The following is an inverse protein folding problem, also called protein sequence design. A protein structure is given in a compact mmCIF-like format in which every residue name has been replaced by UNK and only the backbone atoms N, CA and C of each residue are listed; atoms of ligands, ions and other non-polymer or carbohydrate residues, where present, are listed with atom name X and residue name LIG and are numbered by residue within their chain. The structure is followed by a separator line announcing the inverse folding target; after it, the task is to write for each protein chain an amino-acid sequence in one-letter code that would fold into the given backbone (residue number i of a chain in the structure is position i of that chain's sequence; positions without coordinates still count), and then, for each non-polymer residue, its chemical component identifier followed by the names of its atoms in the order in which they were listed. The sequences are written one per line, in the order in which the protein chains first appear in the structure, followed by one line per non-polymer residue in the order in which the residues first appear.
data_IF_489226487444
#
_entry.id   IF_489226487444
#
_cell.length_a   1.000
_cell.length_b   1.000
_cell.length_c   1.000
_cell.angle_alpha   90.00
_cell.angle_beta   90.00
_cell.angle_gamma   90.00
#
_symmetry.space_group_name_H-M   'P 1'
#
loop_
_entity.id
_entity.type
_entity.pdbx_description
1 polymer ?
#
# COMPACT_ATOMS: atom_id res chain seq x y z
N UNK A 1 -20.27 -6.57 14.81
CA UNK A 1 -19.80 -5.09 14.76
C UNK A 1 -20.70 -4.40 14.35
N UNK A 2 -21.33 -3.23 14.88
CA UNK A 2 -22.28 -2.51 13.99
C UNK A 2 -21.97 -1.48 12.72
N UNK A 3 -22.58 -1.40 12.01
CA UNK A 3 -23.36 -0.88 10.94
C UNK A 3 -22.18 0.80 10.99
N UNK A 4 -23.21 1.09 12.26
CA UNK A 4 -21.82 3.18 12.74
C UNK A 4 -20.44 2.96 12.68
N UNK A 5 -20.04 1.60 13.50
CA UNK A 5 -18.74 1.83 13.68
C UNK A 5 -17.71 1.61 12.13
N UNK A 6 -18.06 0.66 11.47
CA UNK A 6 -17.85 0.74 10.08
C UNK A 6 -18.12 1.85 8.98
N UNK A 7 -18.85 2.61 9.48
CA UNK A 7 -18.90 3.66 8.70
C UNK A 7 -17.54 5.27 10.08
N UNK A 8 -17.56 4.92 10.93
CA UNK A 8 -16.86 5.42 11.47
C UNK A 8 -15.44 5.27 11.28
N UNK A 9 -14.94 3.82 11.26
CA UNK A 9 -13.56 3.76 10.26
C UNK A 9 -13.35 4.16 9.15
N UNK A 10 -14.81 3.97 8.43
CA UNK A 10 -14.49 4.42 6.46
C UNK A 10 -14.09 6.35 6.96
N UNK A 11 -15.18 7.16 7.80
CA UNK A 11 -14.77 8.36 8.28
C UNK A 11 -13.42 8.49 8.44
N UNK A 12 -12.46 7.86 9.54
CA UNK A 12 -11.59 8.17 9.98
C UNK A 12 -10.26 8.05 9.18
N UNK A 13 -10.64 7.03 8.17
CA UNK A 13 -9.85 6.55 6.95
C UNK A 13 -9.92 7.75 6.12
N UNK A 14 -10.56 8.04 5.56
CA UNK A 14 -10.79 8.88 4.52
C UNK A 14 -10.29 10.20 4.90
N UNK A 15 -10.76 10.61 6.25
CA UNK A 15 -9.63 12.05 6.95
C UNK A 15 -8.48 11.98 6.68
N UNK A 16 -7.98 10.43 7.09
CA UNK A 16 -6.15 10.58 6.70
C UNK A 16 -5.75 10.57 5.59
N UNK A 17 -6.59 9.99 5.01
CA UNK A 17 -6.54 10.15 3.26
C UNK A 17 -6.07 11.67 2.83
N UNK A 18 -7.10 12.83 3.37
CA UNK A 18 -7.07 14.39 3.17
C UNK A 18 -6.14 14.63 3.61
N UNK A 19 -5.33 14.32 4.83
CA UNK A 19 -4.32 14.41 5.68
C UNK A 19 -3.01 14.51 4.87
N UNK A 20 -2.87 12.62 4.43
CA UNK A 20 -1.78 12.78 3.52
C UNK A 20 -1.38 13.44 2.24
N UNK A 21 -2.53 13.60 1.42
CA UNK A 21 -2.35 14.34 1.02
C UNK A 21 -2.20 15.69 0.59
N UNK A 22 -2.65 16.52 1.57
CA UNK A 22 -2.21 18.06 2.61
C UNK A 22 -0.52 17.46 2.91
N UNK A 23 0.41 16.69 3.13
CA UNK A 23 1.68 16.20 4.00
C UNK A 23 1.46 16.19 5.37
N UNK A 24 0.69 16.18 5.64
CA UNK A 24 0.41 16.43 7.58
C UNK A 24 0.62 14.90 7.82
N UNK A 25 1.15 14.34 7.66
CA UNK A 25 1.34 12.75 8.13
C UNK A 25 1.60 12.30 9.46
N UNK A 26 1.69 13.04 10.17
CA UNK A 26 2.19 12.50 12.03
C UNK A 26 0.57 12.71 12.41
N UNK A 27 -0.40 13.37 11.95
CA UNK A 27 -1.82 13.54 12.27
C UNK A 27 -2.46 12.05 11.28
N UNK A 28 -2.25 12.18 10.55
CA UNK A 28 -2.75 11.03 9.50
C UNK A 28 -2.40 9.57 10.36
N UNK A 29 -1.21 9.35 10.79
CA UNK A 29 -0.22 7.95 11.41
C UNK A 29 -1.16 7.93 13.02
N UNK A 30 -1.45 9.86 13.34
CA UNK A 30 -1.91 9.20 15.01
C UNK A 30 -3.71 9.31 14.75
N UNK A 31 -4.16 9.10 13.82
CA UNK A 31 -5.55 9.27 13.60
C UNK A 31 -5.80 7.46 12.95
N UNK A 32 -5.00 6.97 12.47
CA UNK A 32 -5.31 5.67 11.49
C UNK A 32 -4.91 4.57 12.84
N UNK A 33 -3.42 4.82 13.44
CA UNK A 33 -3.15 4.23 14.82
C UNK A 33 -4.78 3.98 15.61
N UNK A 34 -5.00 5.37 16.08
CA UNK A 34 -6.35 5.14 16.42
C UNK A 34 -7.50 4.73 16.32
N UNK A 35 -7.91 4.92 15.32
CA UNK A 35 -8.66 4.12 14.31
C UNK A 35 -8.80 2.45 14.50
N UNK A 36 -7.78 1.76 14.44
CA UNK A 36 -6.95 0.50 14.34
C UNK A 36 -7.09 0.13 15.91
N UNK A 37 -6.96 0.47 16.76
CA UNK A 37 -7.08 0.03 18.28
C UNK A 37 -7.87 0.21 18.92
N UNK A 38 -9.08 0.77 18.30
CA UNK A 38 -10.88 0.91 18.28
C UNK A 38 -10.86 -0.23 17.56
N UNK A 39 -10.75 -0.42 15.99
CA UNK A 39 -11.07 -1.37 15.38
C UNK A 39 -10.64 -2.85 15.95
N UNK A 40 -9.51 -3.04 16.23
CA UNK A 40 -8.82 -4.92 16.92
C UNK A 40 -9.71 -4.63 18.51
N UNK A 41 -10.12 -3.79 19.13
CA UNK A 41 -10.35 -4.01 20.55
C UNK A 41 -12.13 -4.57 20.00
N UNK A 42 -12.81 -4.19 18.62
CA UNK A 42 -13.97 -4.39 18.27
C UNK A 42 -13.78 -6.27 18.01
N UNK A 43 -13.28 -6.53 17.18
CA UNK A 43 -12.56 -7.47 16.48
C UNK A 43 -12.80 -8.85 17.47
N UNK A 44 -11.50 -8.35 18.57
CA UNK A 44 -11.76 -9.59 19.65
C UNK A 44 -13.15 -9.60 20.69
N UNK A 45 -13.50 -8.82 20.55
CA UNK A 45 -15.29 -9.12 21.43
C UNK A 45 -16.09 -9.82 20.33
N UNK A 46 -15.87 -9.94 19.73
CA UNK A 46 -16.85 -10.94 18.10
C UNK A 46 -15.93 -11.95 17.88
N UNK A 47 -14.68 -12.29 18.10
CA UNK A 47 -14.41 -13.77 17.64
C UNK A 47 -14.41 -14.67 18.20
N UNK A 48 -15.04 -14.40 19.24
CA UNK A 48 -15.55 -15.79 20.11
C UNK A 48 -16.77 -16.44 19.45
N UNK A 49 -17.14 -16.11 18.30
CA UNK A 49 -18.65 -16.80 17.98
C UNK A 49 -18.18 -17.79 16.34
N UNK A 50 -17.46 -17.04 15.84
CA UNK A 50 -17.29 -17.32 14.27
C UNK A 50 -16.46 -17.89 13.68
N UNK A 51 -16.93 -19.06 13.01
CA UNK A 51 -15.56 -20.08 12.42
C UNK A 51 -16.36 -19.72 10.47
N UNK A 52 -16.62 -18.62 10.66
CA UNK A 52 -16.44 -18.45 8.78
C UNK A 52 -15.39 -18.33 7.87
N UNK A 53 -14.99 -19.14 7.17
CA UNK A 53 -14.14 -19.20 6.26
C UNK A 53 -14.67 -18.48 4.89
N UNK A 54 -14.28 -17.05 4.62
CA UNK A 54 -14.65 -16.21 4.10
C UNK A 54 -13.34 -15.55 2.63
N UNK A 55 -13.57 -16.38 1.81
CA UNK A 55 -13.18 -15.65 0.33
C UNK A 55 -14.41 -15.15 -0.65
N UNK A 56 -14.61 -13.44 -0.55
CA UNK A 56 -14.09 -13.33 -1.83
C UNK A 56 -13.94 -11.69 -1.66
N UNK A 57 -12.91 -11.08 -0.50
CA UNK A 57 -12.58 -9.79 -0.42
C UNK A 57 -11.62 -8.99 -1.26
N UNK A 58 -10.83 -9.89 -2.03
CA UNK A 58 -9.57 -9.52 -2.66
C UNK A 58 -10.13 -8.13 -3.98
N UNK A 59 -11.63 -8.38 -4.40
CA UNK A 59 -12.55 -7.97 -5.69
C UNK A 59 -12.91 -6.34 -5.41
N UNK A 60 -13.04 -6.28 -3.65
CA UNK A 60 -13.33 -5.01 -3.20
C UNK A 60 -12.12 -4.20 -2.92
N UNK A 61 -11.82 -4.69 -2.40
CA UNK A 61 -10.44 -3.95 -2.00
C UNK A 61 -9.63 -3.44 -3.54
N UNK A 62 -9.43 -4.82 -4.62
CA UNK A 62 -9.25 -3.84 -6.09
C UNK A 62 -9.70 -2.94 -7.13
N UNK A 63 -11.51 -2.81 -6.66
CA UNK A 63 -11.71 -1.91 -7.08
C UNK A 63 -11.38 -0.44 -6.62
N UNK A 64 -11.56 -0.28 -5.47
CA UNK A 64 -11.06 0.63 -4.45
C UNK A 64 -9.51 1.48 -4.28
N UNK A 65 -8.79 0.87 -5.08
CA UNK A 65 -7.29 1.18 -5.54
C UNK A 65 -7.99 1.64 -6.94
N UNK A 66 -7.93 0.41 -7.78
CA UNK A 66 -8.37 1.24 -9.52
C UNK A 66 -8.95 2.49 -9.34
N UNK A 67 -9.81 2.79 -8.68
CA UNK A 67 -11.08 4.09 -7.95
C UNK A 67 -9.86 5.22 -7.69
N UNK A 68 -9.24 4.80 -6.79
CA UNK A 68 -8.24 5.82 -5.89
C UNK A 68 -7.01 5.92 -7.26
N UNK A 69 -6.26 5.77 -7.96
CA UNK A 69 -5.53 5.53 -8.91
C UNK A 69 -5.95 6.03 -10.43
N UNK A 70 -7.08 5.48 -10.72
CA UNK A 70 -7.26 6.44 -11.41
C UNK A 70 -7.63 8.13 -11.64
N UNK A 71 -7.61 8.31 -10.38
CA UNK A 71 -7.80 9.77 -10.01
C UNK A 71 -6.20 10.48 -10.13
N UNK A 72 -5.49 9.71 -9.68
CA UNK A 72 -3.73 10.14 -9.60
C UNK A 72 -3.44 10.41 -10.95
N UNK A 73 -3.75 9.45 -11.73
CA UNK A 73 -3.25 9.01 -12.83
C UNK A 73 -3.27 10.47 -13.88
N UNK A 74 -4.32 11.20 -13.90
CA UNK A 74 -4.78 12.28 -15.02
C UNK A 74 -4.12 13.76 -14.13
N UNK A 75 -3.30 13.21 -13.22
CA UNK A 75 -3.00 14.65 -12.55
C UNK A 75 -1.78 15.00 -12.31
N UNK A 76 -0.63 13.92 -12.63
CA UNK A 76 0.51 13.72 -13.03
C UNK A 76 0.85 14.12 -14.53
N UNK A 77 1.36 15.67 -14.82
CA UNK A 77 1.63 16.31 -15.84
C UNK A 77 3.12 15.66 -16.15
N UNK A 78 3.44 15.86 -17.51
CA UNK A 78 4.40 14.72 -18.07
C UNK A 78 5.74 15.06 -18.19
N UNK A 79 6.21 15.70 -16.94
CA UNK A 79 7.25 17.34 -16.91
C UNK A 79 7.95 17.10 -15.67
N UNK A 80 8.14 15.82 -14.91
CA UNK A 80 9.32 16.02 -13.56
C UNK A 80 10.11 14.63 -13.95
N UNK A 81 11.41 14.97 -14.01
CA UNK A 81 12.37 13.57 -14.11
C UNK A 81 13.32 13.64 -12.76
N UNK A 82 12.35 13.30 -11.63
CA UNK A 82 12.75 13.30 -10.68
C UNK A 82 13.26 11.39 -10.06
N UNK A 83 14.14 11.41 -10.45
CA UNK A 83 15.07 10.04 -10.42
C UNK A 83 14.68 9.30 -8.73
N UNK A 84 13.44 9.60 -8.35
CA UNK A 84 13.17 8.56 -7.00
C UNK A 84 11.83 8.52 -7.06
N UNK A 85 10.55 9.19 -7.66
CA UNK A 85 9.29 9.28 -7.34
C UNK A 85 9.11 7.61 -7.09
N UNK A 86 8.20 7.39 -5.86
CA UNK A 86 7.10 6.55 -5.40
C UNK A 86 6.53 6.38 -6.49
N UNK A 87 6.04 4.96 -7.25
CA UNK A 87 4.77 5.04 -8.09
C UNK A 87 3.47 4.83 -7.59
N UNK A 88 3.38 4.25 -6.33
CA UNK A 88 2.14 4.82 -5.56
C UNK A 88 2.24 5.09 -4.63
N UNK A 89 2.33 6.49 -4.31
CA UNK A 89 2.00 7.35 -3.25
C UNK A 89 1.05 7.68 -2.51
N UNK A 90 -0.26 7.12 -3.13
CA UNK A 90 -1.38 7.12 -2.89
C UNK A 90 -2.71 7.01 -1.86
N UNK A 91 -3.05 7.11 -1.17
CA UNK A 91 -3.74 6.54 -0.10
C UNK A 91 -5.10 5.79 -0.32
N UNK A 92 -5.67 5.29 0.02
CA UNK A 92 -6.89 4.86 -0.79
C UNK A 92 -7.48 5.41 -0.18
N UNK A 93 -8.94 5.93 -1.12
CA UNK A 93 -10.07 6.40 -0.04
C UNK A 93 -11.12 5.35 -0.47
N UNK A 94 -12.15 5.26 0.57
CA UNK A 94 -13.47 4.63 0.87
C UNK A 94 -14.82 5.12 0.76
N UNK A 95 -15.41 4.86 -0.49
CA UNK A 95 -16.75 6.00 -0.06
C UNK A 95 -17.77 5.54 0.70
N UNK A 96 -18.74 6.38 1.17
CA UNK A 96 -19.34 6.13 2.05
C UNK A 96 -20.15 5.16 1.75
N UNK A 97 -20.54 4.81 0.38
CA UNK A 97 -22.09 4.36 -0.17
C UNK A 97 -21.25 2.79 -0.59
N UNK A 98 -20.19 2.25 -0.25
CA UNK A 98 -20.11 0.57 -0.36
C UNK A 98 -21.14 -0.20 -0.01
N UNK A 99 -21.45 -0.84 -0.77
CA UNK A 99 -22.79 -1.96 -0.35
C UNK A 99 -22.13 -3.17 -0.01
N UNK A 100 -20.99 -3.30 0.75
CA UNK A 100 -20.64 -4.59 1.32
C UNK A 100 -21.32 -5.34 2.49
N UNK A 101 -21.22 -6.87 2.73
CA UNK A 101 -21.51 -7.31 3.76
C UNK A 101 -20.98 -6.85 4.59
N UNK A 102 -21.61 -7.25 6.30
CA UNK A 102 -20.60 -6.58 7.12
C UNK A 102 -19.23 -7.35 7.38
N UNK A 103 -19.14 -8.56 7.42
CA UNK A 103 -18.04 -8.96 7.58
C UNK A 103 -16.38 -8.76 6.09
N UNK A 104 -17.30 -8.65 4.97
CA UNK A 104 -16.09 -8.17 3.70
C UNK A 104 -16.11 -6.83 4.30
N UNK A 105 -16.94 -5.79 4.53
CA UNK A 105 -16.22 -4.62 4.82
C UNK A 105 -15.43 -4.35 5.95
N UNK A 106 -15.41 -5.10 7.09
CA UNK A 106 -14.79 -5.32 8.16
C UNK A 106 -13.57 -5.81 7.49
N UNK A 107 -13.15 -6.62 6.95
CA UNK A 107 -11.65 -6.86 6.31
C UNK A 107 -10.99 -5.49 5.32
N UNK A 108 -12.32 -5.34 4.35
CA UNK A 108 -11.56 -4.41 3.28
C UNK A 108 -11.29 -2.95 4.05
N UNK A 109 -12.36 -2.85 5.14
CA UNK A 109 -11.63 -1.11 5.93
C UNK A 109 -10.81 -1.57 6.50
N UNK A 110 -10.24 -2.46 7.31
CA UNK A 110 -8.97 -2.81 7.77
C UNK A 110 -7.53 -2.96 7.32
N UNK A 111 -7.70 -3.59 6.21
CA UNK A 111 -6.39 -3.78 5.05
C UNK A 111 -6.37 -2.77 4.03
N UNK A 112 -7.33 -1.64 3.85
CA UNK A 112 -6.96 -0.72 3.62
C UNK A 112 -6.27 0.39 4.61
N UNK A 113 -6.78 0.73 5.41
CA UNK A 113 -6.22 1.35 6.99
C UNK A 113 -5.07 1.03 6.91
N UNK A 114 -4.53 0.15 7.37
CA UNK A 114 -3.22 -0.87 7.41
C UNK A 114 -2.38 -0.67 6.35
N UNK A 115 -2.91 -0.48 4.98
CA UNK A 115 -2.02 -0.14 3.95
C UNK A 115 -1.77 1.66 3.76
N UNK A 116 -2.77 2.07 4.19
CA UNK A 116 -2.59 3.79 4.19
C UNK A 116 -1.78 4.14 5.60
N UNK A 117 -1.67 3.21 6.42
CA UNK A 117 -0.98 3.56 7.90
C UNK A 117 0.75 3.42 7.20
N UNK A 118 0.85 2.51 6.56
CA UNK A 118 2.27 1.55 6.22
C UNK A 118 2.65 3.01 5.20
N UNK A 119 1.77 3.67 4.32
CA UNK A 119 1.94 4.53 2.87
C UNK A 119 2.60 5.66 3.86
N UNK A 120 1.14 5.88 4.85
CA UNK A 120 1.64 7.49 5.62
C UNK A 120 3.01 7.43 6.32
N UNK A 121 3.67 6.61 6.97
CA UNK A 121 5.06 6.33 7.39
C UNK A 121 5.89 5.99 6.40
N UNK A 122 5.92 5.97 5.50
CA UNK A 122 6.65 5.95 3.93
C UNK A 122 7.10 7.21 3.38
N UNK A 123 5.62 7.93 3.12
CA UNK A 123 5.56 9.30 2.76
C UNK A 123 6.51 9.97 3.78
N UNK A 124 5.91 10.27 5.05
CA UNK A 124 7.20 10.82 6.13
C UNK A 124 8.20 10.50 6.11
N UNK A 125 9.13 9.57 6.07
CA UNK A 125 10.07 9.15 5.82
C UNK A 125 11.21 9.68 4.88
N UNK A 126 10.12 9.89 3.47
CA UNK A 126 10.60 10.51 2.65
C UNK A 126 10.86 12.09 2.62
N UNK A 127 9.88 12.59 3.29
CA UNK A 127 10.09 13.85 3.84
C UNK A 127 11.21 14.36 4.49
N UNK A 128 11.00 13.78 5.48
CA UNK A 128 12.37 13.39 6.59
C UNK A 128 13.79 13.18 5.95
N UNK A 129 14.03 14.05 5.47
CA UNK A 129 15.55 13.89 4.54
C UNK A 129 16.71 14.11 5.78
N UNK A 130 16.40 15.35 6.37
CA UNK A 130 17.43 15.73 7.41
C UNK A 130 17.56 14.72 8.58
N UNK A 131 16.91 13.81 9.04
CA UNK A 131 17.12 13.24 10.25
C UNK A 131 17.14 11.57 9.55
N UNK A 132 18.20 11.18 9.02
CA UNK A 132 18.41 9.77 9.11
C UNK A 132 17.58 8.78 10.39
N UNK A 133 17.77 8.72 11.12
CA UNK A 133 17.26 8.26 12.55
C UNK A 133 15.88 7.98 12.20
N UNK A 134 15.15 9.14 12.32
CA UNK A 134 13.89 9.39 11.94
C UNK A 134 13.27 8.35 10.76
N UNK A 135 14.01 8.85 9.34
CA UNK A 135 13.95 8.33 8.14
C UNK A 135 13.89 6.76 8.15
N UNK A 136 14.92 6.24 8.95
CA UNK A 136 15.20 4.79 9.40
C UNK A 136 13.85 3.96 10.12
N UNK A 137 13.59 4.78 11.12
CA UNK A 137 12.57 4.03 12.19
C UNK A 137 11.30 4.40 11.37
N UNK A 138 10.42 5.12 10.73
CA UNK A 138 9.52 5.47 9.70
C UNK A 138 9.45 4.31 8.58
N UNK A 139 10.58 3.92 7.75
CA UNK A 139 10.72 2.98 6.70
C UNK A 139 10.70 1.37 7.28
N UNK A 140 11.47 1.42 8.34
CA UNK A 140 11.61 -0.01 9.42
C UNK A 140 9.71 -0.35 9.67
N UNK A 141 9.07 0.93 10.16
CA UNK A 141 7.48 0.34 10.48
C UNK A 141 6.78 0.01 9.21
N UNK A 142 6.85 1.28 8.27
CA UNK A 142 6.50 1.33 7.21
C UNK A 142 6.23 -0.58 6.62
N UNK A 143 7.39 -1.24 6.34
CA UNK A 143 7.83 -2.43 6.42
C UNK A 143 7.20 -3.33 7.22
N UNK A 144 7.04 -3.34 8.40
CA UNK A 144 6.50 -4.29 9.03
C UNK A 144 4.87 -3.92 8.71
N UNK A 145 4.58 -3.08 8.84
CA UNK A 145 3.13 -2.90 8.71
C UNK A 145 2.83 -3.56 7.01
N UNK A 146 3.33 -2.86 5.82
CA UNK A 146 3.29 -3.60 5.03
C UNK A 146 3.23 -5.40 4.50
N UNK A 147 4.63 -6.12 5.42
CA UNK A 147 4.52 -7.36 5.61
C UNK A 147 3.20 -8.13 6.30
N UNK A 148 2.34 -7.28 7.17
CA UNK A 148 1.22 -7.11 7.57
C UNK A 148 -0.15 -7.66 6.97
N UNK A 149 -0.33 -6.02 5.79
CA UNK A 149 -0.72 -6.35 4.68
C UNK A 149 -0.83 -7.68 3.91
N UNK A 150 0.31 -7.94 3.44
CA UNK A 150 0.54 -8.77 2.78
C UNK A 150 0.04 -10.21 3.17
N UNK A 151 -0.11 -10.70 4.94
CA UNK A 151 -0.22 -11.69 4.99
C UNK A 151 -1.68 -11.91 5.24
N UNK A 152 -2.60 -10.53 5.58
CA UNK A 152 -3.75 -10.48 5.80
C UNK A 152 -4.93 -10.81 4.62
N UNK A 153 -4.01 -10.68 3.38
CA UNK A 153 -4.78 -10.01 1.67
C UNK A 153 -4.72 -11.73 1.11
N UNK A 154 -3.31 -12.18 1.28
CA UNK A 154 -2.78 -13.32 0.32
C UNK A 154 -1.93 -12.85 -0.80
N UNK A 155 -1.66 -13.67 -1.56
CA UNK A 155 -0.39 -13.48 -2.52
C UNK A 155 -1.13 -12.83 -3.98
N UNK A 156 -2.63 -12.78 -3.69
CA UNK A 156 -3.46 -12.85 -5.27
C UNK A 156 -3.99 -11.34 -5.45
N UNK A 157 -3.43 -10.30 -5.96
CA UNK A 157 -4.40 -8.79 -5.98
C UNK A 157 -3.43 -7.61 -6.57
N UNK A 158 -3.51 -6.88 -6.83
CA UNK A 158 -3.43 -5.40 -7.49
C UNK A 158 -2.28 -5.15 -5.87
N UNK A 159 -3.39 -5.34 -4.63
CA UNK A 159 -2.77 -4.74 -3.35
C UNK A 159 -1.25 -5.41 -3.22
N UNK A 160 -1.21 -6.80 -3.28
CA UNK A 160 -0.27 -7.54 -3.21
C UNK A 160 1.17 -6.75 -4.20
N UNK A 161 0.86 -6.69 -5.43
CA UNK A 161 1.38 -5.97 -6.27
C UNK A 161 2.14 -4.17 -5.66
N UNK A 162 1.04 -3.61 -5.46
CA UNK A 162 1.91 -1.99 -4.57
C UNK A 162 2.58 -2.68 -3.40
N UNK A 163 2.07 -3.28 -2.54
CA UNK A 163 2.63 -3.31 -1.84
C UNK A 163 4.25 -3.97 -1.46
N UNK A 164 4.05 -5.28 -2.60
CA UNK A 164 5.56 -5.64 -3.11
C UNK A 164 6.56 -4.60 -3.72
N UNK A 165 5.93 -3.61 -5.02
CA UNK A 165 6.95 -2.05 -5.06
C UNK A 165 6.81 -1.48 -4.19
N UNK A 166 6.50 -1.02 -3.14
CA UNK A 166 6.31 -0.09 -2.54
C UNK A 166 7.75 -1.13 -1.18
N UNK A 167 7.52 -2.16 -0.13
CA UNK A 167 9.10 -2.55 -0.01
C UNK A 167 9.99 -2.74 -0.74
N UNK A 168 9.93 -2.73 -2.02
CA UNK A 168 10.95 -2.88 -2.65
C UNK A 168 11.68 -1.61 -3.04
N UNK A 169 11.26 -0.44 -2.68
CA UNK A 169 11.83 0.67 -2.85
C UNK A 169 12.03 1.03 -1.69
N UNK A 170 11.42 0.88 0.06
CA UNK A 170 12.00 0.64 0.88
C UNK A 170 13.14 0.06 1.24
N UNK A 171 13.35 -1.21 1.00
CA UNK A 171 14.75 -1.91 0.45
C UNK A 171 15.82 -1.49 -0.25
N UNK A 172 15.42 -0.45 -1.42
CA UNK A 172 16.50 0.23 -2.16
C UNK A 172 16.80 1.56 -0.89
N UNK A 173 16.08 2.05 -0.57
CA UNK A 173 16.19 3.04 0.24
C UNK A 173 16.96 2.84 1.68
N UNK A 174 17.06 1.34 1.87
CA UNK A 174 18.07 1.32 2.52
C UNK A 174 18.85 0.75 2.49
N UNK A 175 19.62 0.81 1.21
CA UNK A 175 20.57 0.37 0.31
C UNK A 175 20.52 -1.87 0.19
N UNK A 176 19.30 -2.18 0.49
CA UNK A 176 19.73 -3.38 0.63
C UNK A 176 19.06 -4.17 -0.61
N UNK A 177 20.03 -3.83 -1.64
CA UNK A 177 19.63 -4.57 -3.31
C UNK A 177 19.32 -5.43 -3.01
N UNK A 178 19.63 -6.58 -2.89
CA UNK A 178 19.04 -8.34 -2.85
C UNK A 178 17.79 -8.27 -2.78
N UNK A 179 17.09 -7.92 -1.73
CA UNK A 179 15.89 -7.77 -1.17
C UNK A 179 14.85 -6.65 -1.97
N UNK A 180 15.65 -5.66 -2.46
CA UNK A 180 14.85 -4.81 -3.19
C UNK A 180 14.35 -5.60 -4.96
N UNK A 181 15.92 -6.28 -4.87
CA UNK A 181 15.54 -7.55 -6.48
C UNK A 181 14.46 -8.47 -6.21
N UNK A 182 14.93 -9.24 -4.90
CA UNK A 182 13.59 -10.06 -4.83
C UNK A 182 11.89 -9.76 -5.14
N UNK A 183 12.06 -8.70 -4.00
CA UNK A 183 10.52 -7.87 -4.53
C UNK A 183 10.01 -7.49 -5.35
N UNK A 184 11.00 -6.97 -6.64
CA UNK A 184 10.33 -6.57 -7.87
C UNK A 184 10.45 -8.03 -9.12
N UNK A 185 11.37 -9.05 -8.40
CA UNK A 185 11.22 -9.87 -9.15
C UNK A 185 10.12 -10.86 -9.08
N UNK A 186 9.08 -10.73 -7.63
CA UNK A 186 8.00 -11.35 -7.88
C UNK A 186 7.07 -10.70 -8.25
N UNK A 187 7.07 -9.65 -8.10
CA UNK A 187 6.30 -8.09 -8.56
C UNK A 187 6.18 -8.46 -10.22
N UNK A 188 7.28 -8.89 -10.78
CA UNK A 188 7.52 -9.15 -12.34
C UNK A 188 6.47 -10.81 -12.69
N UNK A 189 6.66 -11.37 -11.54
CA UNK A 189 6.36 -12.39 -11.69
C UNK A 189 4.74 -12.44 -11.36
N UNK A 190 3.82 -11.64 -10.75
CA UNK A 190 2.13 -11.33 -10.39
C UNK A 190 2.16 -10.86 -11.77
N UNK A 191 2.68 -9.59 -12.15
CA UNK A 191 2.60 -9.38 -13.58
C UNK A 191 2.43 -9.69 -14.69
N UNK A 192 3.15 -10.68 -15.37
CA UNK A 192 2.92 -11.79 -15.69
C UNK A 192 2.14 -12.65 -16.06
N UNK A 193 1.88 -13.19 -15.10
CA UNK A 193 0.41 -14.39 -14.57
C UNK A 193 -0.96 -13.57 -14.79
N UNK A 194 -1.10 -12.37 -14.54
CA UNK A 194 -2.56 -11.42 -14.28
C UNK A 194 -2.57 -10.32 -15.59
N UNK A 195 -2.94 -10.35 -16.18
CA UNK A 195 -3.50 -9.53 -17.51
C UNK A 195 -4.21 -8.79 -17.15
N UNK A 196 -5.32 -8.72 -15.76
CA UNK A 196 -5.86 -7.70 -15.55
C UNK A 196 -4.85 -6.61 -14.55
N UNK A 197 -4.03 -7.11 -14.47
CA UNK A 197 -2.70 -6.13 -13.89
C UNK A 197 -1.80 -5.39 -14.73
N UNK A 198 -1.65 -6.05 -15.75
CA UNK A 198 -0.90 -5.31 -17.23
C UNK A 198 -1.43 -4.49 -17.08
N UNK A 199 -2.27 -3.72 -17.54
CA UNK A 199 -2.93 -2.38 -17.99
C UNK A 199 -2.74 -1.22 -16.77
N UNK A 200 -2.83 -1.63 -15.83
CA UNK A 200 -2.65 -0.01 -14.64
C UNK A 200 -1.09 -0.22 -14.09
N UNK A 201 -0.15 -1.51 -14.51
CA UNK A 201 1.20 -1.36 -13.86
C UNK A 201 2.16 -1.01 -14.28
N UNK A 202 1.68 0.11 -15.97
CA UNK A 202 2.98 0.13 -16.83
C UNK A 202 4.03 1.00 -15.86
N UNK A 203 3.69 2.22 -15.17
CA UNK A 203 5.21 2.73 -14.39
C UNK A 203 5.50 1.60 -13.38
N UNK A 204 4.96 0.51 -12.95
CA UNK A 204 5.46 -0.11 -12.28
C UNK A 204 6.46 -1.27 -12.69
N UNK A 205 6.32 -1.40 -13.91
CA UNK A 205 7.43 -2.32 -14.64
C UNK A 205 8.73 -1.53 -15.08
N UNK A 206 8.32 0.03 -15.06
CA UNK A 206 9.52 0.58 -15.47
C UNK A 206 10.71 0.84 -14.43
N UNK A 207 10.29 0.56 -12.79
CA UNK A 207 10.99 0.70 -11.52
C UNK A 207 11.42 -0.86 -11.50
N UNK A 208 10.84 -2.11 -12.47
CA UNK A 208 11.20 -3.14 -12.28
C UNK A 208 12.58 -3.48 -13.20
N UNK A 209 12.45 -3.00 -14.65
CA UNK A 209 12.73 -3.31 -15.84
C UNK A 209 14.35 -2.23 -15.43
N UNK A 210 14.19 -0.54 -15.45
CA UNK A 210 15.08 -0.09 -14.71
C UNK A 210 16.33 -0.39 -13.89
N UNK A 211 16.05 -1.64 -13.45
CA UNK A 211 16.76 -2.88 -12.19
C UNK A 211 17.64 -3.52 -13.57
N UNK A 212 16.93 -4.20 -14.85
CA UNK A 212 17.64 -4.82 -15.13
C UNK A 212 18.65 -3.99 -16.52
N UNK A 213 18.48 -2.76 -16.65
CA UNK A 213 19.61 -1.99 -17.36
C UNK A 213 20.83 -1.97 -16.95
N UNK A 214 21.69 -2.50 -18.12
CA UNK A 214 22.87 -2.84 -18.52
C UNK A 214 24.25 -1.85 -18.17
N UNK A 215 24.62 -2.01 -16.52
CA UNK A 215 25.75 -1.58 -16.00
C UNK A 215 26.62 -3.38 -15.40
N UNK A 216 25.27 -4.08 -15.35
CA UNK A 216 25.66 -5.44 -15.05
C UNK A 216 26.05 -6.58 -16.30
N UNK A 217 25.95 -6.45 -17.53
CA UNK A 217 26.80 -7.20 -18.25
C UNK A 217 28.11 -7.05 -18.46
N UNK A 218 28.87 -8.12 -18.42
CA UNK A 218 30.53 -7.73 -18.04
C UNK A 218 30.35 -7.64 -19.96
N UNK A 219 31.56 -6.60 -20.15
CA UNK A 219 31.84 -6.55 -21.33
C UNK A 219 32.54 -7.45 -21.92
N UNK A 220 31.61 -7.84 -22.93
CA UNK A 220 31.95 -8.94 -23.91
C UNK A 220 33.37 -8.58 -24.20
N UNK A 221 34.69 -9.22 -24.08
CA UNK A 221 35.89 -8.47 -24.91
C UNK A 221 35.78 -8.51 -26.25
N UNK A 222 35.92 -7.88 -26.62
CA UNK A 222 36.06 -7.84 -28.23
C UNK A 222 37.76 -7.04 -28.41
#
# INVERSE_FOLDING_TARGET
MSTIRIRTAINQNNAAVSMIGSARYNEAICMLKASMRQFQKELRSHAANDNVHSEPCATAIHHLILQSATTSLLDRGDGSNDEAGFLYDQAVFIPQRVSLERHIATHVVSSIQIFNLALALQLKANATKADSRLRDSCLRNAMSIYRLVMMLNGSNGLLSMIVLNNVGLIHRACKNHDRASECFSRLLAIWMVSPVCAKYLEGMIHNALGWYDTSALPAAAA
#
